data_IF_623269549297
#
_entry.id   IF_623269549297
#
_cell.length_a   1.000
_cell.length_b   1.000
_cell.length_c   1.000
_cell.angle_alpha   90.00
_cell.angle_beta   90.00
_cell.angle_gamma   90.00
#
_symmetry.space_group_name_H-M   'P 1'
#
loop_
_entity.id
_entity.type
_entity.pdbx_description
1 polymer ?
#
# COMPACT_ATOMS: atom_id res chain seq x y z
N UNK A 1 16.08 -29.66 -12.57
CA UNK A 1 15.05 -29.52 -11.70
C UNK A 1 16.06 -28.15 -11.20
N UNK A 2 15.21 -26.97 -11.56
CA UNK A 2 15.54 -25.47 -11.30
C UNK A 2 14.62 -25.18 -10.64
N UNK A 3 14.02 -25.16 -9.36
CA UNK A 3 12.96 -24.40 -8.91
C UNK A 3 13.02 -22.97 -9.22
N UNK A 4 11.70 -22.59 -9.86
CA UNK A 4 10.93 -21.85 -10.30
C UNK A 4 10.94 -20.78 -8.81
N UNK A 5 11.91 -20.01 -8.84
CA UNK A 5 11.75 -19.11 -7.22
C UNK A 5 10.85 -17.90 -7.85
N UNK A 6 9.81 -18.41 -6.94
CA UNK A 6 8.61 -17.53 -7.08
C UNK A 6 8.42 -16.11 -6.40
N UNK A 7 8.92 -15.45 -6.93
CA UNK A 7 9.26 -13.92 -5.52
C UNK A 7 8.66 -13.50 -5.05
N UNK A 8 7.09 -13.54 -5.54
CA UNK A 8 5.66 -13.46 -4.46
C UNK A 8 5.79 -14.73 -3.13
N UNK A 9 6.03 -15.87 -3.32
CA UNK A 9 6.15 -17.07 -2.30
C UNK A 9 6.92 -16.52 -1.21
N UNK A 10 8.54 -16.13 -1.48
CA UNK A 10 9.50 -15.29 -0.80
C UNK A 10 9.06 -14.73 -0.17
N UNK A 11 8.53 -13.09 -1.13
CA UNK A 11 8.39 -12.30 0.08
C UNK A 11 7.17 -12.63 0.99
N UNK A 12 6.17 -13.42 0.86
CA UNK A 12 5.29 -14.00 1.14
C UNK A 12 5.80 -14.43 2.80
N UNK A 13 6.37 -15.90 2.27
CA UNK A 13 7.18 -16.50 3.58
C UNK A 13 8.17 -15.16 4.21
N UNK A 14 8.90 -14.41 3.57
CA UNK A 14 10.05 -13.62 4.78
C UNK A 14 9.38 -12.60 6.00
N UNK A 15 7.90 -11.98 5.08
CA UNK A 15 6.76 -11.27 5.69
C UNK A 15 6.38 -12.26 6.84
N UNK A 16 5.81 -13.33 7.09
CA UNK A 16 5.48 -14.72 7.64
C UNK A 16 6.44 -14.73 9.04
N UNK A 17 7.66 -15.10 8.39
CA UNK A 17 9.39 -15.52 9.30
C UNK A 17 9.49 -14.44 9.87
N UNK A 18 9.18 -13.19 9.70
CA UNK A 18 9.65 -11.75 10.01
C UNK A 18 9.04 -11.22 11.23
N UNK A 19 7.88 -11.57 11.38
CA UNK A 19 6.63 -11.24 12.06
C UNK A 19 6.42 -12.75 13.38
N UNK A 20 6.62 -13.87 12.92
CA UNK A 20 6.18 -15.11 13.45
C UNK A 20 7.34 -15.17 14.98
N UNK A 21 6.80 -14.93 16.26
CA UNK A 21 6.86 -15.50 17.31
C UNK A 21 7.88 -17.02 17.75
N UNK A 22 7.34 -17.68 17.01
CA UNK A 22 8.27 -18.57 17.16
C UNK A 22 9.23 -18.90 16.28
N UNK A 23 9.72 -18.06 15.02
CA UNK A 23 10.93 -18.14 14.46
C UNK A 23 12.09 -17.91 14.51
N UNK A 24 13.07 -18.60 14.91
CA UNK A 24 14.45 -18.44 15.39
C UNK A 24 15.08 -17.55 14.90
N UNK A 25 15.53 -16.63 15.78
CA UNK A 25 16.30 -15.01 15.56
C UNK A 25 17.57 -14.53 14.67
N UNK A 26 17.87 -15.76 13.97
CA UNK A 26 19.04 -16.03 12.81
C UNK A 26 17.60 -15.71 11.38
N UNK A 27 16.52 -16.37 12.00
CA UNK A 27 15.19 -16.58 10.86
C UNK A 27 14.66 -15.30 10.24
N UNK A 28 14.46 -14.87 11.46
CA UNK A 28 13.86 -13.32 11.16
C UNK A 28 14.69 -12.25 10.51
N UNK A 29 16.05 -12.30 11.24
CA UNK A 29 16.89 -11.19 10.09
C UNK A 29 17.15 -11.71 9.08
N UNK A 30 17.43 -13.26 8.71
CA UNK A 30 17.15 -13.49 6.90
C UNK A 30 16.56 -12.88 6.52
N UNK A 31 15.04 -13.35 7.14
CA UNK A 31 13.88 -12.59 6.68
C UNK A 31 13.85 -11.21 6.15
N UNK A 32 14.04 -10.26 7.22
CA UNK A 32 14.12 -8.79 7.24
C UNK A 32 15.19 -8.50 5.74
N UNK A 33 16.26 -8.89 5.98
CA UNK A 33 17.68 -9.01 5.19
C UNK A 33 16.88 -9.42 3.67
N UNK A 34 16.49 -10.07 3.25
CA UNK A 34 15.17 -10.38 2.17
C UNK A 34 14.37 -9.55 1.58
N UNK A 35 13.86 -9.18 2.79
CA UNK A 35 12.93 -8.07 2.67
C UNK A 35 13.29 -6.79 2.04
N UNK A 36 14.35 -6.13 2.56
CA UNK A 36 15.50 -5.17 2.22
C UNK A 36 16.22 -5.21 0.96
N UNK A 37 16.48 -6.83 0.52
CA UNK A 37 16.94 -6.65 -0.56
C UNK A 37 15.91 -6.58 -1.60
N UNK A 38 14.69 -7.00 -1.58
CA UNK A 38 13.30 -6.94 -2.14
C UNK A 38 13.11 -5.60 -2.72
N UNK A 39 13.27 -5.01 -1.60
CA UNK A 39 12.95 -3.04 -1.69
C UNK A 39 14.15 -2.23 -2.71
N UNK A 40 14.97 -3.01 -2.91
CA UNK A 40 16.17 -2.57 -3.98
C UNK A 40 16.00 -3.16 -5.25
N UNK A 41 14.64 -4.21 -5.26
CA UNK A 41 14.85 -5.10 -6.84
C UNK A 41 13.73 -4.16 -7.84
N UNK A 42 13.99 -4.82 -9.25
CA UNK A 42 13.33 -3.56 -9.94
C UNK A 42 11.63 -3.56 -9.73
N UNK A 43 11.54 -2.56 -10.28
CA UNK A 43 10.03 -1.84 -9.85
C UNK A 43 9.22 -2.67 -10.46
N UNK A 44 9.45 -3.26 -11.51
CA UNK A 44 8.51 -4.15 -12.70
C UNK A 44 8.18 -5.44 -11.62
N UNK A 45 9.30 -6.32 -10.90
CA UNK A 45 8.78 -7.15 -10.11
C UNK A 45 7.94 -7.12 -8.52
N UNK A 46 8.33 -5.30 -7.61
CA UNK A 46 7.62 -5.15 -7.16
C UNK A 46 6.02 -5.20 -6.67
N UNK A 47 5.57 -4.13 -7.40
CA UNK A 47 4.39 -3.97 -7.91
C UNK A 47 3.46 -5.30 -8.41
N UNK A 48 3.31 -6.13 -9.06
CA UNK A 48 2.88 -7.38 -9.03
C UNK A 48 2.76 -8.27 -7.53
N UNK A 49 3.95 -7.86 -7.09
CA UNK A 49 4.03 -8.93 -5.46
C UNK A 49 3.18 -8.35 -4.67
N UNK A 50 3.51 -6.80 -4.32
CA UNK A 50 3.01 -6.31 -3.59
C UNK A 50 1.61 -5.90 -3.66
N UNK A 51 1.12 -5.96 -5.07
CA UNK A 51 -0.83 -6.06 -5.28
C UNK A 51 -1.26 -7.17 -4.89
N UNK A 52 -0.70 -8.05 -5.29
CA UNK A 52 -0.81 -9.65 -4.70
C UNK A 52 -1.41 -9.78 -3.17
N UNK A 53 -0.12 -8.99 -2.69
CA UNK A 53 0.06 -9.53 -1.20
C UNK A 53 -1.01 -8.48 -0.33
N UNK A 54 -1.27 -7.06 -0.88
CA UNK A 54 -2.71 -5.99 -0.56
C UNK A 54 -3.75 -6.49 -0.72
N UNK A 55 -4.21 -7.61 -1.75
CA UNK A 55 -5.53 -7.39 -2.02
C UNK A 55 -5.78 -8.68 -1.15
N UNK A 56 -6.95 -9.22 -0.60
CA UNK A 56 -7.17 -10.23 0.50
C UNK A 56 -7.74 -11.30 -0.75
N UNK A 57 -8.19 -11.06 -1.36
CA UNK A 57 -9.10 -12.02 -2.41
C UNK A 57 -7.07 -12.37 -2.86
N UNK A 58 -6.64 -12.07 -3.81
CA UNK A 58 -4.95 -12.59 -3.99
C UNK A 58 -4.27 -13.20 -2.98
N UNK A 59 -4.45 -12.63 -1.65
CA UNK A 59 -3.56 -13.19 -0.66
C UNK A 59 -4.13 -14.67 0.01
N UNK A 60 -5.62 -14.74 -0.18
CA UNK A 60 -5.88 -15.83 -0.19
C UNK A 60 -6.26 -16.96 -1.29
N UNK A 61 -6.09 -16.56 -2.47
CA UNK A 61 -5.60 -17.24 -3.73
C UNK A 61 -4.08 -17.93 -3.38
N UNK A 62 -3.52 -17.07 -3.23
CA UNK A 62 -1.72 -17.45 -3.19
C UNK A 62 -1.17 -18.62 -2.26
N UNK A 63 -1.78 -17.86 -0.65
CA UNK A 63 -2.12 -19.11 0.18
C UNK A 63 -2.21 -20.73 0.36
N UNK A 64 -3.18 -20.81 -0.74
CA UNK A 64 -3.89 -22.00 -1.08
C UNK A 64 -2.95 -22.47 -2.58
N UNK A 65 -2.65 -21.59 -3.23
CA UNK A 65 -1.58 -22.49 -4.21
C UNK A 65 -0.30 -22.42 -3.42
N UNK A 66 0.09 -21.80 -2.12
CA UNK A 66 1.62 -22.35 -1.34
C UNK A 66 1.48 -23.22 -0.68
N UNK A 67 0.00 -23.30 -0.10
CA UNK A 67 -0.43 -24.56 0.96
C UNK A 67 0.24 -24.23 2.39
N UNK A 68 -0.23 -22.59 2.50
CA UNK A 68 0.26 -21.85 3.77
C UNK A 68 -1.02 -21.95 4.62
N UNK A 69 -1.37 -21.81 5.50
CA UNK A 69 -2.70 -21.46 6.71
C UNK A 69 -2.33 -20.17 6.74
N UNK A 70 -3.01 -19.46 6.50
CA UNK A 70 -2.79 -18.01 6.94
C UNK A 70 -3.94 -17.35 8.11
N UNK A 71 -3.76 -16.97 9.66
CA UNK A 71 -4.89 -17.01 10.70
C UNK A 71 -5.31 -15.48 10.23
N UNK A 72 -6.10 -14.94 10.98
CA UNK A 72 -6.51 -13.52 10.79
C UNK A 72 -5.52 -12.64 11.01
N UNK A 73 -4.84 -12.83 11.58
CA UNK A 73 -3.42 -11.97 12.11
C UNK A 73 -2.34 -12.09 11.42
N UNK A 74 -2.09 -12.91 10.58
CA UNK A 74 -1.13 -12.83 9.47
C UNK A 74 -1.83 -12.80 7.91
N UNK A 75 -3.15 -12.41 7.80
CA UNK A 75 -3.86 -11.81 6.40
C UNK A 75 -3.64 -10.68 7.03
N UNK A 76 -3.64 -10.10 8.12
CA UNK A 76 -3.71 -8.26 8.09
C UNK A 76 -1.74 -7.84 8.31
N UNK A 77 -1.03 -8.35 8.92
CA UNK A 77 0.29 -8.25 9.53
C UNK A 77 0.86 -8.65 7.47
N UNK A 78 0.82 -9.41 7.16
CA UNK A 78 1.02 -9.58 5.58
C UNK A 78 0.57 -8.22 4.66
N UNK A 79 -0.83 -7.96 4.47
CA UNK A 79 -1.15 -7.07 4.08
C UNK A 79 -0.08 -5.56 4.14
N UNK A 80 -0.53 -5.39 6.29
CA UNK A 80 0.33 -4.15 6.45
C UNK A 80 1.88 -3.85 5.82
N UNK A 81 2.55 -4.99 5.74
CA UNK A 81 4.08 -4.80 4.97
C UNK A 81 4.14 -4.67 3.56
N UNK A 82 3.36 -5.48 3.23
CA UNK A 82 2.67 -5.24 1.36
C UNK A 82 2.25 -3.57 1.46
N UNK A 83 1.48 -3.56 2.00
CA UNK A 83 1.01 -1.63 2.04
C UNK A 83 2.14 -0.57 2.32
N UNK A 84 2.90 -1.49 2.81
CA UNK A 84 4.05 -0.26 3.12
C UNK A 84 5.24 0.13 2.17
N UNK A 85 5.75 -1.58 1.72
CA UNK A 85 6.60 -1.48 0.80
C UNK A 85 5.92 -1.09 -0.72
N UNK A 86 4.77 -1.15 -0.71
CA UNK A 86 3.85 -0.38 -2.27
C UNK A 86 3.83 0.99 -2.02
N UNK A 87 3.61 1.68 -0.61
CA UNK A 87 3.64 3.04 -0.34
C UNK A 87 5.06 3.52 -0.62
N UNK A 88 6.38 2.78 -0.57
CA UNK A 88 7.73 3.31 -0.50
C UNK A 88 8.15 3.32 -1.50
N UNK A 89 7.56 2.07 -2.97
CA UNK A 89 8.15 2.23 -3.95
C UNK A 89 7.01 3.73 -4.67
N UNK A 90 6.13 3.79 -4.46
CA UNK A 90 5.00 4.94 -4.90
C UNK A 90 5.68 6.42 -4.46
N UNK A 91 5.88 5.84 -2.84
CA UNK A 91 6.58 7.39 -2.64
C UNK A 91 8.32 7.85 -3.30
N UNK A 92 8.99 6.53 -3.53
CA UNK A 92 10.44 7.38 -3.62
C UNK A 92 11.01 6.64 -5.16
N UNK A 93 10.24 5.75 -5.90
CA UNK A 93 10.50 5.14 -6.97
C UNK A 93 9.28 5.19 -8.32
N UNK A 94 8.76 6.56 -8.18
CA UNK A 94 6.98 6.56 -9.13
C UNK A 94 7.79 6.68 -10.32
N UNK A 95 8.76 7.49 -10.56
CA UNK A 95 9.82 7.65 -11.73
C UNK A 95 10.10 6.66 -12.75
N UNK A 96 10.40 5.51 -11.93
CA UNK A 96 11.50 4.37 -12.36
C UNK A 96 9.58 3.22 -13.29
N UNK A 97 8.54 3.56 -12.88
CA UNK A 97 7.42 3.26 -13.29
C UNK A 97 6.94 3.86 -14.64
N UNK A 98 6.42 3.03 -15.64
CA UNK A 98 6.08 3.04 -16.82
C UNK A 98 4.57 3.53 -16.46
N UNK A 99 4.18 4.25 -17.50
CA UNK A 99 2.83 4.99 -17.70
C UNK A 99 1.61 3.55 -16.87
N UNK A 100 1.80 2.53 -17.94
CA UNK A 100 0.68 1.63 -17.29
C UNK A 100 1.12 0.98 -15.97
N UNK A 101 1.91 0.70 -15.38
CA UNK A 101 2.16 0.52 -14.38
C UNK A 101 2.19 1.66 -13.08
N UNK A 102 1.77 2.78 -13.31
CA UNK A 102 1.38 3.73 -12.25
C UNK A 102 -0.27 3.97 -12.33
N UNK A 103 -0.57 4.28 -13.19
CA UNK A 103 -2.28 3.76 -14.04
C UNK A 103 -2.69 2.15 -12.89
N UNK A 104 -1.90 1.34 -12.95
CA UNK A 104 -1.86 0.15 -11.83
C UNK A 104 -2.17 0.32 -10.72
N UNK A 105 -0.87 0.94 -9.98
CA UNK A 105 -1.00 1.95 -8.77
C UNK A 105 -2.37 2.46 -8.02
N UNK A 106 -2.43 3.14 -9.41
CA UNK A 106 -3.00 4.12 -9.31
C UNK A 106 -4.80 3.13 -8.77
N UNK A 107 -5.24 2.56 -10.01
CA UNK A 107 -6.24 1.98 -9.52
C UNK A 107 -6.69 0.73 -8.66
N UNK A 108 -5.29 0.05 -7.85
CA UNK A 108 -5.15 -0.74 -6.94
C UNK A 108 -5.17 0.22 -5.17
N UNK A 109 -4.56 0.96 -5.67
CA UNK A 109 -4.72 2.31 -4.43
C UNK A 109 -6.19 2.67 -3.99
N UNK A 110 -6.87 3.20 -5.30
CA UNK A 110 -8.15 3.04 -5.20
C UNK A 110 -9.34 2.07 -4.87
N UNK A 111 -8.91 1.12 -5.57
CA UNK A 111 -9.60 -0.29 -5.01
C UNK A 111 -9.73 -0.61 -3.74
N UNK A 112 -8.71 -0.62 -3.08
CA UNK A 112 -8.40 -0.83 -1.88
C UNK A 112 -8.70 0.35 -0.58
N UNK A 113 -8.61 1.28 -1.40
CA UNK A 113 -9.20 2.59 0.06
C UNK A 113 -11.16 2.19 -0.13
N UNK A 114 -11.37 2.01 -1.45
CA UNK A 114 -13.12 1.75 -1.21
C UNK A 114 -13.37 0.43 -0.42
N UNK A 115 -12.56 -0.77 -0.66
CA UNK A 115 -12.13 -1.85 0.11
C UNK A 115 -12.23 -1.65 1.62
N UNK A 116 -11.72 -0.95 2.14
CA UNK A 116 -11.24 -0.45 3.80
C UNK A 116 -12.74 0.63 4.17
N UNK A 117 -12.92 1.17 3.20
CA UNK A 117 -14.41 2.03 3.29
C UNK A 117 -15.92 1.46 3.45
N UNK A 118 -15.58 0.02 2.91
CA UNK A 118 -17.28 -0.70 2.89
C UNK A 118 -17.19 -0.94 4.53
N UNK A 119 -18.85 -0.87 4.68
CA UNK A 119 -18.97 -1.27 5.73
C UNK A 119 -19.12 -2.45 6.25
N UNK A 120 -18.84 -2.85 7.48
CA UNK A 120 -18.38 -4.21 7.96
C UNK A 120 -19.70 -5.02 7.94
N UNK A 121 -19.76 -6.00 6.88
CA UNK A 121 -20.90 -6.93 6.46
C UNK A 121 -21.90 -6.76 4.91
N UNK A 122 -20.72 -5.97 4.48
CA UNK A 122 -21.27 -6.24 3.03
C UNK A 122 -20.77 -7.64 2.16
N UNK A 123 -20.00 -8.48 2.67
CA UNK A 123 -19.81 -9.67 1.88
C UNK A 123 -19.95 -10.87 2.88
N UNK A 124 -21.46 -11.67 2.30
CA UNK A 124 -21.59 -13.02 2.99
C UNK A 124 -20.02 -13.83 3.16
N UNK A 125 -19.75 -14.83 3.63
CA UNK A 125 -18.52 -15.48 4.49
C UNK A 125 -17.42 -14.71 5.15
N UNK A 126 -17.34 -14.84 5.93
CA UNK A 126 -16.51 -14.62 7.47
C UNK A 126 -14.84 -13.85 6.99
N UNK A 127 -14.73 -13.63 5.60
CA UNK A 127 -13.34 -13.05 5.24
C UNK A 127 -13.22 -11.54 5.90
N UNK A 128 -14.54 -11.12 5.77
CA UNK A 128 -14.58 -9.34 6.00
C UNK A 128 -14.50 -8.60 6.94
N UNK A 129 -13.46 -9.58 8.10
CA UNK A 129 -13.11 -9.19 8.93
C UNK A 129 -11.69 -8.37 9.29
N UNK A 130 -10.97 -9.17 7.80
CA UNK A 130 -9.49 -8.91 7.41
C UNK A 130 -9.81 -7.68 6.27
N UNK A 131 -10.24 -7.40 5.50
CA UNK A 131 -10.69 -6.46 4.72
C UNK A 131 -10.64 -4.99 5.43
N UNK A 132 -10.83 -4.57 6.26
CA UNK A 132 -11.90 -3.87 6.99
C UNK A 132 -11.01 -3.18 8.37
N UNK A 133 -9.76 -4.08 8.57
CA UNK A 133 -9.06 -3.31 10.15
C UNK A 133 -8.78 -1.98 10.26
N UNK A 134 -8.92 -1.45 11.06
CA UNK A 134 -8.55 -0.01 11.21
C UNK A 134 -7.09 0.21 10.78
N UNK A 135 -5.75 -0.72 11.09
CA UNK A 135 -4.64 -0.08 10.75
C UNK A 135 -4.46 -0.39 9.13
N UNK A 136 -5.39 -1.38 8.32
CA UNK A 136 -4.85 -1.36 7.09
C UNK A 136 -6.18 -0.46 6.56
N UNK A 137 -7.33 0.00 6.99
CA UNK A 137 -7.77 1.38 6.53
C UNK A 137 -6.80 2.78 6.60
N UNK A 138 -5.54 2.91 7.31
CA UNK A 138 -5.11 4.22 7.21
C UNK A 138 -4.16 3.82 6.42
N UNK A 139 -3.48 2.49 6.06
CA UNK A 139 -2.52 2.33 4.92
C UNK A 139 -2.97 2.67 3.76
N UNK A 140 -4.25 2.09 3.27
CA UNK A 140 -4.65 2.09 2.45
C UNK A 140 -4.85 3.71 2.07
N UNK A 141 -5.69 4.88 2.41
CA UNK A 141 -5.93 5.87 2.76
C UNK A 141 -4.04 6.86 3.02
N UNK A 142 -3.37 6.32 3.48
CA UNK A 142 -1.95 6.88 2.97
C UNK A 142 -1.34 6.54 1.77
N UNK A 143 -1.54 5.37 1.49
CA UNK A 143 -0.82 4.79 -0.13
C UNK A 143 -1.50 5.56 -1.04
N UNK A 144 -3.01 5.74 -0.83
CA UNK A 144 -4.19 6.44 -1.84
C UNK A 144 -3.58 8.05 -2.24
N UNK A 145 -3.22 8.66 -1.04
CA UNK A 145 -2.34 10.11 -1.11
C UNK A 145 -0.89 10.42 -1.82
N UNK A 146 -0.25 9.25 -1.36
CA UNK A 146 0.82 9.11 -2.27
C UNK A 146 0.69 9.08 -3.29
N UNK A 147 -0.01 7.88 -4.06
CA UNK A 147 -0.65 8.10 -5.50
C UNK A 147 -1.11 9.15 -5.63
N UNK A 148 -2.42 10.12 -5.51
CA UNK A 148 -2.61 10.52 -6.03
C UNK A 148 -1.23 12.18 -6.23
N UNK A 149 -0.58 12.16 -5.00
CA UNK A 149 0.40 13.42 -5.28
C UNK A 149 1.52 12.97 -6.41
N UNK A 150 1.46 12.11 -6.13
CA UNK A 150 3.07 11.49 -7.68
C UNK A 150 2.08 11.59 -8.90
N UNK A 151 0.94 11.58 -8.75
CA UNK A 151 0.43 11.91 -10.30
C UNK A 151 -0.19 13.12 -10.47
N UNK A 152 -0.05 13.76 -9.88
CA UNK A 152 -0.28 15.55 -9.68
C UNK A 152 -1.50 15.99 -9.45
N UNK A 153 -1.59 17.59 -10.11
CA UNK A 153 -2.96 17.85 -9.73
C UNK A 153 -4.02 17.71 -10.27
N UNK A 154 -4.18 17.01 -11.38
CA UNK A 154 -5.01 16.74 -12.00
C UNK A 154 -5.34 15.74 -11.55
N UNK A 155 -5.25 14.76 -11.07
CA UNK A 155 -5.51 13.23 -10.67
C UNK A 155 -6.37 13.69 -9.30
N UNK A 156 -5.71 14.79 -8.22
CA UNK A 156 -6.00 15.84 -7.56
C UNK A 156 -7.58 16.34 -7.52
N UNK A 157 -7.37 17.14 -8.71
CA UNK A 157 -8.55 17.22 -9.00
C UNK A 157 -9.81 16.01 -9.32
N UNK A 158 -9.56 15.37 -9.73
CA UNK A 158 -10.92 14.02 -10.34
C UNK A 158 -11.17 13.06 -9.20
N UNK A 159 -10.06 13.44 -8.20
CA UNK A 159 -10.44 12.60 -6.95
C UNK A 159 -10.68 13.40 -5.63
N UNK A 160 -10.84 14.34 -5.90
CA UNK A 160 -11.58 15.35 -4.56
C UNK A 160 -13.22 15.11 -4.68
N UNK A 161 -13.82 15.39 -5.81
CA UNK A 161 -15.08 15.08 -5.82
C UNK A 161 -15.76 13.92 -5.37
N UNK A 162 -15.62 12.54 -5.19
CA UNK A 162 -15.51 10.99 -5.35
C UNK A 162 -14.96 11.07 -3.20
N UNK A 163 -14.05 12.20 -2.99
CA UNK A 163 -13.84 11.76 -1.37
C UNK A 163 -15.10 12.64 -0.46
N UNK A 164 -15.05 13.78 -1.47
CA UNK A 164 -16.14 14.26 -1.02
C UNK A 164 -17.81 13.34 -0.75
N UNK A 165 -17.77 13.33 -1.66
CA UNK A 165 -19.31 12.18 -2.01
C UNK A 165 -19.00 11.10 -1.12
N UNK A 166 -17.65 10.23 -0.48
CA UNK A 166 -17.55 9.54 -0.10
C UNK A 166 -17.72 9.66 1.48
N UNK A 167 -17.19 11.06 1.95
CA UNK A 167 -17.50 11.79 3.34
C UNK A 167 -18.96 11.95 3.55
N UNK A 168 -19.81 11.99 2.68
CA UNK A 168 -21.43 12.10 2.96
C UNK A 168 -22.06 11.28 3.29
N UNK A 169 -21.18 9.97 3.14
CA UNK A 169 -21.81 8.55 3.24
C UNK A 169 -21.98 7.69 4.59
N UNK A 170 -21.09 8.99 5.04
CA UNK A 170 -20.77 8.40 6.84
C UNK A 170 -20.06 8.68 7.42
N UNK A 171 -20.21 7.78 8.53
CA UNK A 171 -18.82 8.64 9.42
C UNK A 171 -17.26 8.19 9.32
N UNK A 172 -17.35 6.72 9.00
CA UNK A 172 -16.16 6.19 8.73
C UNK A 172 -15.84 6.39 7.46
N UNK A 173 -16.76 6.59 6.45
CA UNK A 173 -16.35 7.42 5.09
C UNK A 173 -15.84 8.42 4.97
N UNK A 174 -16.31 9.44 6.25
CA UNK A 174 -15.54 10.61 5.89
C UNK A 174 -14.25 10.77 6.84
N UNK A 175 -14.23 9.72 8.17
CA UNK A 175 -12.54 9.74 8.85
C UNK A 175 -11.91 9.50 7.91
N UNK A 176 -12.04 8.00 6.91
CA UNK A 176 -10.94 7.94 5.77
C UNK A 176 -10.73 8.88 4.68
N UNK A 177 -11.72 9.60 4.31
CA UNK A 177 -11.83 10.44 3.25
C UNK A 177 -10.89 11.83 4.26
N UNK A 178 -11.11 12.41 4.92
CA UNK A 178 -10.21 13.20 5.50
C UNK A 178 -8.95 12.58 6.03
N UNK A 179 -8.50 11.69 6.35
CA UNK A 179 -7.47 11.03 6.27
C UNK A 179 -6.42 10.95 5.26
N UNK A 180 -7.36 11.01 4.00
CA UNK A 180 -6.50 11.20 2.86
C UNK A 180 -6.22 12.56 2.69
N UNK A 181 -7.17 13.13 2.31
CA UNK A 181 -6.82 14.90 2.35
C UNK A 181 -5.61 15.48 3.49
N UNK A 182 -5.62 15.16 4.74
CA UNK A 182 -4.92 15.03 5.64
C UNK A 182 -3.70 14.70 5.14
N UNK A 183 -3.25 13.81 4.83
CA UNK A 183 -1.94 13.22 4.21
C UNK A 183 -1.20 13.74 3.05
N UNK A 184 -2.05 14.19 1.88
CA UNK A 184 -2.23 14.76 0.73
C UNK A 184 -1.78 16.72 1.41
N UNK A 185 -2.02 17.25 2.28
CA UNK A 185 -1.84 18.00 2.93
C UNK A 185 -0.43 18.37 3.91
N UNK A 186 -0.09 17.29 4.75
CA UNK A 186 1.15 17.65 5.51
C UNK A 186 2.27 16.96 4.25
N UNK A 187 2.33 16.54 3.25
CA UNK A 187 3.08 16.17 2.68
C UNK A 187 3.81 17.56 1.72
N UNK A 188 2.50 18.19 1.66
CA UNK A 188 2.62 19.34 0.27
C UNK A 188 3.06 20.72 1.52
N UNK A 189 2.78 20.64 2.21
CA UNK A 189 3.40 21.63 3.23
C UNK A 189 4.78 21.79 4.27
N UNK A 190 4.90 20.10 4.43
CA UNK A 190 7.04 19.80 5.25
C UNK A 190 7.52 19.74 3.96
N UNK A 191 7.35 19.45 2.39
CA UNK A 191 8.56 18.98 1.74
C UNK A 191 8.63 19.73 0.37
N UNK A 192 8.17 21.00 0.31
CA UNK A 192 8.18 21.65 -0.73
C UNK A 192 9.53 23.07 -0.30
N UNK A 193 10.67 22.40 0.01
CA UNK A 193 11.90 22.58 -0.38
C UNK A 193 12.78 21.75 -1.13
N UNK A 194 12.57 21.82 -2.34
CA UNK A 194 13.78 21.58 -3.18
C UNK A 194 13.13 21.35 -4.98
N UNK A 195 12.71 22.77 -5.11
CA UNK A 195 12.70 22.10 -6.63
C UNK A 195 13.91 22.94 -7.23
N UNK A 196 14.12 22.15 -8.62
CA UNK A 196 15.69 22.77 -9.02
C UNK A 196 15.41 24.16 -9.99
N UNK A 197 14.45 25.16 -9.34
CA UNK A 197 14.42 26.20 -10.19
C UNK A 197 14.12 27.45 -8.47
N UNK A 198 14.83 26.69 -7.71
CA UNK A 198 15.00 28.01 -6.64
C UNK A 198 15.43 29.28 -6.92
N UNK A 199 15.06 30.17 -7.86
CA UNK A 199 16.06 31.54 -8.23
C UNK A 199 15.71 32.24 -6.78
N UNK A 200 16.38 32.81 -5.54
CA UNK A 200 16.20 33.42 -4.85
C UNK A 200 15.40 34.50 -4.96
N UNK A 201 14.18 34.41 -4.05
CA UNK A 201 13.51 35.69 -4.42
C UNK A 201 13.84 37.50 -3.97
N UNK A 202 14.17 38.38 -4.18
CA UNK A 202 15.01 39.32 -3.50
C UNK A 202 14.33 39.63 -2.47
N UNK A 203 14.79 39.44 -0.78
CA UNK A 203 13.72 40.18 0.23
C UNK A 203 13.67 41.86 -0.17
N UNK A 204 12.11 41.81 0.05
CA UNK A 204 11.89 43.42 0.28
C UNK A 204 12.41 43.94 1.63
N UNK A 205 12.64 45.18 1.55
CA UNK A 205 13.28 45.86 2.85
C UNK A 205 12.27 46.14 3.26
#
# INVERSE_FOLDING_TARGET
MAAISDPTRLVLQSILASQSPQALPQQRKDAVALLEQFKRADVSSLLPVCGALVSVGQLAGLAAQYGVMLGPADVVGVRLAAFQLLTDVARNRWRELNPDQRMAATRLAWQEFTEAVAPPGGGADGAGAAGGSYPLRGKSAELLAVVVRQQGSAAYAEILPQLMTGAAAGPSQAELSCRVLHYISEDLTQFEVNGPDSTPRPRAG
#
